data_IF_252287578947
#
_entry.id   IF_252287578947
#
_cell.length_a   1.000
_cell.length_b   1.000
_cell.length_c   1.000
_cell.angle_alpha   90.00
_cell.angle_beta   90.00
_cell.angle_gamma   90.00
#
_symmetry.space_group_name_H-M   'P 1'
#
loop_
_entity.id
_entity.type
_entity.pdbx_description
1 polymer ?
#
# COMPACT_ATOMS: atom_id res chain seq x y z
N UNK A 1 6.37 -5.22 -14.82
CA UNK A 1 7.40 -4.07 -14.42
C UNK A 1 7.29 -3.32 -13.47
N UNK A 2 7.32 -3.60 -12.21
CA UNK A 2 7.09 -2.83 -10.91
C UNK A 2 8.46 -2.73 -10.37
N UNK A 3 9.54 -3.57 -9.96
CA UNK A 3 10.77 -3.48 -9.41
C UNK A 3 11.57 -2.16 -10.06
N UNK A 4 11.89 -1.65 -10.95
CA UNK A 4 12.24 -0.82 -11.53
C UNK A 4 11.27 1.11 -11.08
N UNK A 5 10.25 1.00 -11.01
CA UNK A 5 9.35 2.26 -10.81
C UNK A 5 9.51 1.65 -9.00
N UNK A 6 9.48 1.03 -8.31
CA UNK A 6 9.46 1.22 -7.04
C UNK A 6 10.90 1.52 -6.67
N UNK A 7 12.13 1.17 -6.89
CA UNK A 7 13.08 1.69 -6.80
C UNK A 7 12.75 3.56 -7.28
N UNK A 8 12.89 3.73 -8.30
CA UNK A 8 12.57 4.95 -8.42
C UNK A 8 11.75 5.88 -7.32
N UNK A 9 10.67 5.50 -6.88
CA UNK A 9 10.45 6.05 -6.27
C UNK A 9 10.35 6.19 -4.67
N UNK A 10 11.22 5.19 -4.25
CA UNK A 10 11.82 4.85 -3.07
C UNK A 10 12.69 6.11 -3.42
N UNK A 11 13.95 5.98 -4.07
CA UNK A 11 15.12 7.00 -4.29
C UNK A 11 14.10 8.28 -4.50
N UNK A 12 13.27 8.69 -5.52
CA UNK A 12 12.60 9.79 -4.73
C UNK A 12 12.23 10.70 -3.72
N UNK A 13 11.57 9.47 -3.04
CA UNK A 13 11.47 9.44 -1.48
C UNK A 13 12.62 10.11 -0.53
N UNK A 14 14.04 9.47 -1.19
CA UNK A 14 15.18 9.75 -0.26
C UNK A 14 15.34 11.50 -0.57
N UNK A 15 16.02 11.53 -1.96
CA UNK A 15 15.89 12.74 -2.37
C UNK A 15 15.07 13.95 -2.16
N UNK A 16 13.86 13.77 -1.86
CA UNK A 16 13.06 14.89 -1.52
C UNK A 16 13.08 15.07 -0.35
N UNK A 17 13.19 14.28 0.65
CA UNK A 17 13.65 14.23 2.46
C UNK A 17 14.40 15.34 2.37
N UNK A 18 15.55 15.21 1.81
CA UNK A 18 17.34 15.61 2.26
C UNK A 18 16.97 16.96 1.47
N UNK A 19 16.17 17.73 0.44
CA UNK A 19 15.45 18.77 -0.10
C UNK A 19 14.65 19.69 0.47
N UNK A 20 13.50 19.25 1.06
CA UNK A 20 12.55 19.74 1.75
C UNK A 20 12.07 18.31 2.74
N UNK A 21 12.58 18.73 4.40
CA UNK A 21 12.31 17.73 5.11
C UNK A 21 10.87 17.47 5.50
N UNK A 22 10.53 16.31 5.27
CA UNK A 22 8.85 15.92 5.63
C UNK A 22 8.20 16.69 6.74
N UNK A 23 6.84 16.94 6.72
CA UNK A 23 6.50 18.21 8.37
C UNK A 23 6.51 17.12 9.18
N UNK A 24 6.59 17.74 10.30
CA UNK A 24 6.17 16.37 11.91
C UNK A 24 4.98 15.72 12.17
N UNK A 25 4.65 14.61 11.75
CA UNK A 25 3.59 13.81 11.76
C UNK A 25 2.91 13.25 10.23
N UNK A 26 4.41 13.88 9.07
CA UNK A 26 3.84 13.07 7.82
C UNK A 26 3.52 11.50 7.90
N UNK A 27 2.40 11.24 7.16
CA UNK A 27 1.91 9.38 7.14
C UNK A 27 0.96 9.51 8.36
N UNK A 28 1.20 9.61 9.38
CA UNK A 28 0.44 9.85 10.86
C UNK A 28 -0.83 11.61 10.94
N UNK A 29 -0.58 11.97 11.48
CA UNK A 29 -0.85 12.93 11.32
C UNK A 29 -1.70 14.08 10.52
N UNK A 30 -1.20 13.65 8.82
CA UNK A 30 -1.39 14.41 7.83
C UNK A 30 -1.19 13.30 6.53
N UNK A 31 -1.56 12.87 5.65
CA UNK A 31 -1.17 12.58 4.36
C UNK A 31 0.16 12.68 3.74
N UNK A 32 0.95 11.59 3.55
CA UNK A 32 1.80 11.67 2.28
C UNK A 32 1.49 11.55 1.08
N UNK A 33 2.10 13.08 0.64
CA UNK A 33 1.34 13.36 -0.46
C UNK A 33 2.24 12.66 -1.90
N UNK A 34 2.39 11.49 -2.60
CA UNK A 34 3.07 11.11 -4.01
C UNK A 34 1.79 11.89 -5.19
N UNK A 35 2.65 12.19 -6.24
CA UNK A 35 3.08 13.13 -6.90
C UNK A 35 3.03 12.24 -8.27
N UNK A 36 2.23 11.93 -9.25
CA UNK A 36 2.56 11.14 -10.37
C UNK A 36 1.90 11.61 -11.70
N UNK A 37 1.44 11.23 -12.64
CA UNK A 37 0.91 10.48 -13.70
C UNK A 37 0.77 9.19 -14.18
N UNK A 38 -0.63 9.30 -14.36
CA UNK A 38 -0.61 7.50 -15.33
C UNK A 38 -0.15 7.94 -16.47
N UNK A 39 0.64 6.61 -16.68
CA UNK A 39 1.66 6.27 -18.12
C UNK A 39 0.45 5.51 -18.66
N UNK A 40 0.97 5.34 -20.35
CA UNK A 40 0.13 4.20 -21.56
C UNK A 40 0.23 2.97 -20.72
N UNK A 41 1.34 2.40 -19.65
CA UNK A 41 1.62 1.34 -19.62
C UNK A 41 0.27 0.57 -18.43
N UNK A 42 -0.01 1.56 -17.54
CA UNK A 42 -0.81 1.45 -16.41
C UNK A 42 -2.64 1.30 -17.06
N UNK A 43 -2.79 2.05 -18.13
CA UNK A 43 -3.65 1.73 -18.79
C UNK A 43 -4.29 0.68 -19.61
N UNK A 44 -6.02 0.66 -19.34
CA UNK A 44 -6.37 -0.57 -20.02
C UNK A 44 -7.20 -0.18 -21.40
N UNK A 45 -7.49 -1.35 -22.09
CA UNK A 45 -8.48 -0.90 -23.20
C UNK A 45 -9.74 -0.02 -23.36
N UNK A 46 -10.62 0.17 -22.36
CA UNK A 46 -10.89 1.37 -21.92
C UNK A 46 -10.36 2.67 -22.04
N UNK A 47 -9.21 3.04 -22.24
CA UNK A 47 -8.81 3.76 -21.63
C UNK A 47 -8.59 4.72 -20.55
N UNK A 48 -8.63 3.83 -19.69
CA UNK A 48 -8.48 4.14 -18.40
C UNK A 48 -7.42 3.17 -17.27
N UNK A 49 -6.90 4.06 -16.26
CA UNK A 49 -6.40 3.43 -15.34
C UNK A 49 -6.87 1.94 -15.15
N UNK A 50 -5.72 1.33 -15.43
CA UNK A 50 -6.64 -0.44 -14.88
C UNK A 50 -7.04 -0.69 -13.77
N UNK A 51 -7.72 -1.33 -13.23
CA UNK A 51 -8.25 -2.10 -12.15
C UNK A 51 -6.47 -2.64 -10.73
N UNK A 52 -6.04 -3.36 -11.67
CA UNK A 52 -4.79 -3.64 -10.90
C UNK A 52 -3.94 -2.72 -10.85
N UNK A 53 -3.48 -1.40 -11.89
CA UNK A 53 -3.02 -0.01 -12.02
C UNK A 53 -3.27 0.01 -10.78
N UNK A 54 -4.30 0.49 -10.38
CA UNK A 54 -4.78 1.31 -8.97
C UNK A 54 -3.98 0.68 -7.26
N UNK A 55 -3.87 -0.62 -7.33
CA UNK A 55 -3.29 -1.36 -5.94
C UNK A 55 -1.78 -1.01 -6.42
N UNK A 56 -1.07 -1.21 -7.50
CA UNK A 56 0.24 -1.01 -7.83
C UNK A 56 0.15 0.52 -7.58
N UNK A 57 0.00 1.69 -7.90
CA UNK A 57 -0.40 3.11 -7.62
C UNK A 57 0.22 3.26 -6.09
N UNK A 58 -0.86 2.29 -5.00
CA UNK A 58 -0.54 2.51 -3.48
C UNK A 58 0.65 1.99 -3.41
N UNK A 59 1.32 0.66 -4.31
CA UNK A 59 2.59 0.40 -3.46
C UNK A 59 3.52 1.33 -3.55
N UNK A 60 3.06 2.35 -4.75
CA UNK A 60 4.28 3.14 -5.38
C UNK A 60 4.02 4.39 -3.89
N UNK A 61 3.31 4.24 -3.89
CA UNK A 61 2.74 5.68 -2.79
C UNK A 61 3.22 5.30 -1.42
N UNK A 62 3.16 3.88 -1.02
CA UNK A 62 3.71 3.49 0.32
C UNK A 62 5.39 3.60 -0.10
N UNK A 63 6.03 2.88 -0.87
CA UNK A 63 7.54 2.89 -0.95
C UNK A 63 7.79 4.33 -0.79
N UNK A 64 7.40 5.23 -1.79
CA UNK A 64 7.44 7.02 -1.34
C UNK A 64 7.63 7.30 -0.06
N UNK A 65 6.02 6.69 0.32
CA UNK A 65 6.07 7.70 1.64
C UNK A 65 7.32 7.15 2.63
N UNK A 66 7.29 5.99 2.82
CA UNK A 66 8.87 4.73 3.63
C UNK A 66 9.66 5.60 3.81
N UNK A 67 9.96 6.01 2.29
CA UNK A 67 11.82 6.66 1.74
C UNK A 67 11.40 7.97 2.07
N UNK A 68 10.44 8.80 2.41
CA UNK A 68 10.32 10.48 2.86
C UNK A 68 9.96 10.77 4.02
N UNK A 69 9.64 9.47 4.43
CA UNK A 69 9.27 10.03 6.19
C UNK A 69 10.80 9.38 7.01
N UNK A 70 11.67 8.70 6.19
CA UNK A 70 12.92 7.94 6.45
C UNK A 70 12.60 6.47 7.40
N UNK A 71 11.38 6.24 7.17
CA UNK A 71 11.28 5.20 8.12
C UNK A 71 12.36 3.72 7.28
N UNK A 72 12.54 4.08 5.80
CA UNK A 72 13.11 3.27 5.04
C UNK A 72 15.15 3.18 6.03
N UNK A 73 15.25 3.46 6.06
CA UNK A 73 16.64 3.68 6.97
C UNK A 73 16.78 2.96 8.00
N UNK A 74 15.66 3.16 8.88
CA UNK A 74 15.50 2.30 10.06
C UNK A 74 15.30 0.66 9.87
N UNK A 75 14.02 0.41 9.17
CA UNK A 75 13.54 -0.61 8.34
C UNK A 75 15.16 -1.55 7.98
N UNK A 76 16.03 -1.17 6.78
CA UNK A 76 17.00 -1.61 6.73
C UNK A 76 17.92 -1.79 7.67
N UNK A 77 18.36 -0.79 8.45
CA UNK A 77 19.05 -0.60 9.36
C UNK A 77 18.86 -2.07 10.64
N UNK A 78 17.99 -2.37 10.49
CA UNK A 78 17.03 -3.03 11.73
C UNK A 78 16.92 -4.35 10.69
N UNK A 79 16.69 -4.58 9.58
CA UNK A 79 16.86 -5.70 8.65
C UNK A 79 15.20 -6.18 8.62
N UNK A 80 14.67 -4.90 9.15
CA UNK A 80 12.86 -5.46 8.65
C UNK A 80 12.33 -5.34 7.34
N UNK A 81 11.27 -6.04 7.16
CA UNK A 81 10.53 -5.83 6.35
C UNK A 81 9.32 -5.48 5.63
N UNK A 82 8.40 -5.36 4.55
CA UNK A 82 7.16 -4.94 5.28
C UNK A 82 6.43 -6.04 3.93
N UNK A 83 5.26 -6.65 4.89
CA UNK A 83 4.18 -7.41 4.50
C UNK A 83 2.75 -6.80 4.52
N UNK A 84 2.57 -7.04 2.89
CA UNK A 84 0.98 -6.10 2.95
C UNK A 84 0.16 -8.16 3.00
N UNK A 85 -1.00 -8.38 3.96
CA UNK A 85 -1.66 -9.11 4.46
C UNK A 85 -2.83 -8.91 3.70
N UNK A 86 -3.16 -7.99 3.67
CA UNK A 86 -4.44 -7.68 2.37
C UNK A 86 -4.72 -6.38 1.70
N UNK A 87 -5.34 -5.71 1.09
CA UNK A 87 -5.86 -4.51 0.55
C UNK A 87 -7.45 -4.59 -0.08
N UNK A 88 -7.81 -3.58 -0.02
CA UNK A 88 -9.32 -2.98 -0.72
C UNK A 88 -9.16 -1.98 -1.38
N UNK A 89 -9.95 -2.08 -2.19
CA UNK A 89 -9.99 -0.62 -3.04
C UNK A 89 -10.99 -0.88 -3.64
N UNK A 90 -11.99 1.20 -3.65
CA UNK A 90 -12.99 1.64 -4.05
C UNK A 90 -13.18 2.40 -5.08
N UNK A 91 -13.63 1.99 -6.19
CA UNK A 91 -13.37 2.96 -7.08
C UNK A 91 -14.60 4.14 -7.62
N UNK A 92 -14.37 5.31 -7.99
CA UNK A 92 -15.52 6.63 -7.73
C UNK A 92 -15.70 6.77 -9.28
N UNK A 93 -14.50 7.38 -9.58
CA UNK A 93 -13.89 8.14 -10.59
C UNK A 93 -13.43 7.48 -12.04
N UNK A 94 -12.98 6.93 -13.11
CA UNK A 94 -12.22 6.63 -13.47
C UNK A 94 -11.20 7.93 -14.00
N UNK A 95 -9.63 7.25 -13.90
CA UNK A 95 -8.43 8.29 -14.41
C UNK A 95 -8.13 8.24 -15.72
N UNK A 96 -8.18 9.29 -16.27
CA UNK A 96 -7.71 9.04 -17.94
C UNK A 96 -6.47 8.97 -17.75
N UNK A 97 -5.48 8.36 -18.79
CA UNK A 97 -4.14 8.72 -19.14
C UNK A 97 -3.70 9.66 -19.44
N UNK A 98 -2.38 10.01 -18.97
CA UNK A 98 -1.24 11.08 -19.02
C UNK A 98 -1.86 11.93 -17.46
N UNK A 99 -3.63 12.07 -16.77
CA UNK A 99 -3.65 13.21 -16.07
C UNK A 99 -2.78 12.98 -14.34
N UNK A 100 -2.23 14.58 -14.22
CA UNK A 100 -1.79 14.45 -12.92
C UNK A 100 -2.96 13.79 -11.96
N UNK A 101 -2.40 13.08 -11.13
CA UNK A 101 -2.86 12.24 -9.83
C UNK A 101 -1.70 12.75 -8.48
N UNK A 102 -2.23 12.98 -7.64
CA UNK A 102 -1.91 12.99 -6.08
C UNK A 102 -2.63 11.30 -5.28
N UNK A 103 -1.62 10.61 -4.76
CA UNK A 103 -2.00 9.86 -4.17
C UNK A 103 -1.34 9.97 -2.33
N UNK A 104 -2.34 10.32 -1.98
CA UNK A 104 -2.45 10.28 -0.13
C UNK A 104 -2.61 9.26 0.09
N UNK A 105 -1.48 9.27 1.08
CA UNK A 105 -1.19 7.78 2.09
C UNK A 105 -1.65 8.53 3.07
N UNK A 106 -2.22 8.03 4.23
CA UNK A 106 -1.91 7.69 5.51
C UNK A 106 -2.73 6.84 6.68
N UNK A 107 -1.76 6.72 7.58
CA UNK A 107 -1.93 5.75 8.52
C UNK A 107 -3.38 6.37 9.23
N UNK A 108 -4.64 5.24 9.16
CA UNK A 108 -5.63 5.62 10.01
C UNK A 108 -6.02 5.09 11.42
N UNK A 109 -5.40 3.64 11.59
CA UNK A 109 -5.80 2.82 12.53
C UNK A 109 -4.74 1.92 12.25
N UNK A 110 -4.18 1.07 13.73
CA UNK A 110 -3.12 0.39 13.97
C UNK A 110 -3.69 -0.27 15.23
N UNK A 111 -3.17 -1.57 15.36
CA UNK A 111 -3.48 -2.42 16.22
C UNK A 111 -1.57 -2.71 16.78
N UNK A 112 -1.85 -4.01 17.39
CA UNK A 112 -0.68 -4.59 18.02
C UNK A 112 0.27 -5.49 16.66
N UNK A 113 -0.58 -5.79 15.27
CA UNK A 113 0.32 -6.58 14.57
C UNK A 113 0.25 -5.29 13.45
N UNK A 114 -0.66 -4.95 12.87
CA UNK A 114 -0.82 -4.58 12.11
C UNK A 114 -1.22 -3.51 11.95
N UNK A 115 -1.33 -2.53 10.54
CA UNK A 115 -1.19 -0.97 10.32
C UNK A 115 -2.23 -0.70 9.17
N UNK A 116 -2.75 0.24 8.89
CA UNK A 116 -3.36 0.53 8.13
C UNK A 116 -3.68 1.82 7.81
N UNK A 117 -3.72 1.54 6.47
CA UNK A 117 -3.05 2.69 5.10
C UNK A 117 -4.05 2.89 4.90
N UNK A 118 -4.80 4.36 4.57
CA UNK A 118 -5.90 4.87 3.42
C UNK A 118 -5.01 5.53 2.46
N UNK A 119 -5.46 5.02 1.53
CA UNK A 119 -5.03 5.86 0.22
C UNK A 119 -5.77 6.46 -0.55
N UNK A 120 -6.18 8.22 -1.00
CA UNK A 120 -7.02 9.02 -2.01
C UNK A 120 -6.04 9.13 -2.75
N UNK A 121 -7.06 9.00 -4.21
CA UNK A 121 -6.47 9.50 -5.36
C UNK A 121 -7.03 10.08 -5.84
N UNK A 122 -6.59 11.53 -6.09
CA UNK A 122 -6.73 12.86 -6.03
C UNK A 122 -6.53 14.04 -7.29
N UNK A 123 -7.70 14.44 -7.40
CA UNK A 123 -7.49 15.58 -8.83
C UNK A 123 -6.42 16.43 -8.07
N UNK A 124 -4.82 17.07 -8.31
CA UNK A 124 -4.57 17.81 -7.48
C UNK A 124 -4.95 19.20 -8.36
N UNK A 125 -5.96 19.58 -9.29
CA UNK A 125 -6.00 21.11 -9.24
C UNK A 125 -7.83 21.29 -9.26
N UNK A 126 -8.53 20.22 -8.67
CA UNK A 126 -9.78 19.74 -8.41
C UNK A 126 -10.60 19.37 -7.28
N UNK A 127 -9.68 19.01 -6.56
CA UNK A 127 -9.77 18.10 -5.51
C UNK A 127 -10.65 16.98 -5.49
N UNK A 128 -11.02 16.62 -6.97
CA UNK A 128 -12.05 15.25 -7.46
C UNK A 128 -10.91 14.03 -6.92
N UNK A 129 -11.75 13.46 -5.57
CA UNK A 129 -11.22 12.03 -5.42
C UNK A 129 -11.98 11.21 -6.48
N UNK A 130 -10.98 10.07 -7.21
CA UNK A 130 -11.45 9.00 -7.89
C UNK A 130 -11.54 7.62 -7.35
N UNK A 131 -10.75 7.59 -6.51
CA UNK A 131 -10.59 6.32 -5.93
C UNK A 131 -9.70 6.20 -4.33
N UNK A 132 -10.47 5.19 -3.26
CA UNK A 132 -10.31 5.19 -2.08
C UNK A 132 -9.90 3.73 -1.74
N UNK A 133 -8.30 3.56 -1.27
CA UNK A 133 -8.24 2.20 -0.96
C UNK A 133 -7.53 2.19 0.30
N UNK A 134 -7.68 0.56 0.98
CA UNK A 134 -6.97 0.26 2.47
C UNK A 134 -5.93 -0.64 2.30
N UNK A 135 -4.85 -0.65 2.69
CA UNK A 135 -3.67 -1.68 2.65
C UNK A 135 -3.66 -1.74 4.43
N UNK A 136 -3.49 -3.08 4.93
CA UNK A 136 -3.11 -3.95 5.81
C UNK A 136 -1.49 -4.38 5.54
N UNK A 137 -0.97 -3.46 6.50
CA UNK A 137 0.65 -4.15 6.61
C UNK A 137 1.07 -4.40 7.95
N UNK A 138 2.37 -4.70 7.70
CA UNK A 138 3.24 -4.82 8.93
C UNK A 138 4.09 -5.03 8.72
N UNK A 139 5.29 -5.11 10.09
CA UNK A 139 6.66 -5.47 9.63
C UNK A 139 7.08 -6.86 9.91
N UNK A 140 8.02 -7.54 9.45
CA UNK A 140 8.46 -8.66 9.78
C UNK A 140 10.12 -8.14 9.96
N UNK A 141 10.84 -9.37 11.39
CA UNK A 141 12.05 -9.57 11.28
C UNK A 141 12.69 -10.87 11.34
N UNK A 142 12.82 -11.65 10.26
CA UNK A 142 12.62 -13.16 10.28
C UNK A 142 11.39 -13.79 9.95
N UNK A 143 10.70 -14.52 10.94
CA UNK A 143 9.49 -14.84 11.16
C UNK A 143 8.90 -14.33 12.01
N UNK A 144 9.66 -13.50 12.91
CA UNK A 144 8.80 -12.67 13.61
C UNK A 144 8.24 -11.57 13.27
N UNK A 145 6.92 -11.38 14.08
CA UNK A 145 6.27 -10.46 13.49
C UNK A 145 6.71 -8.77 14.46
N UNK A 146 6.78 -7.48 13.82
CA UNK A 146 7.57 -6.58 14.76
C UNK A 146 6.29 -5.09 15.29
N UNK A 147 6.03 -5.63 16.49
CA UNK A 147 4.98 -4.72 17.13
C UNK A 147 4.78 -3.05 16.31
N UNK A 148 3.85 -2.65 15.68
CA UNK A 148 3.46 -1.17 15.26
C UNK A 148 4.15 0.17 16.13
N UNK A 149 3.62 -0.30 17.43
CA UNK A 149 4.02 0.52 18.75
C UNK A 149 5.93 0.79 18.62
N UNK A 150 6.84 -0.12 18.45
CA UNK A 150 8.24 0.00 18.19
C UNK A 150 8.13 0.30 16.90
N UNK A 151 7.77 0.38 15.45
CA UNK A 151 7.89 1.00 14.52
C UNK A 151 7.43 2.58 14.63
N UNK A 152 6.63 3.27 15.41
CA UNK A 152 6.54 4.37 15.30
C UNK A 152 7.65 5.30 16.31
N UNK A 153 7.59 4.35 17.24
CA UNK A 153 8.78 4.95 18.24
C UNK A 153 10.05 4.77 17.56
N UNK A 154 10.76 3.68 16.78
CA UNK A 154 11.56 3.85 15.78
C UNK A 154 12.24 4.86 15.10
N UNK A 155 10.92 5.06 14.34
CA UNK A 155 10.72 6.03 13.19
C UNK A 155 10.26 7.82 13.18
N UNK A 156 9.66 7.39 14.51
CA UNK A 156 9.03 8.94 14.75
C UNK A 156 9.88 9.43 16.28
N UNK A 157 11.13 8.49 17.16
CA UNK A 157 11.49 9.13 17.84
C UNK A 157 12.62 10.04 17.07
N UNK A 158 12.31 11.44 16.95
CA UNK A 158 13.60 12.59 17.24
C UNK A 158 13.25 12.79 18.80
N UNK A 159 14.60 12.95 18.86
CA UNK A 159 15.46 13.47 20.66
C UNK A 159 14.33 14.19 21.14
N UNK A 160 13.97 13.26 22.54
CA UNK A 160 13.25 14.25 23.66
C UNK A 160 12.42 15.59 23.66
N UNK A 161 11.39 14.85 23.70
CA UNK A 161 10.25 16.16 23.92
C UNK A 161 8.86 16.05 23.35
N UNK A 162 8.36 15.46 22.61
CA UNK A 162 6.95 15.59 21.95
C UNK A 162 6.23 14.35 21.26
N UNK A 163 5.14 14.20 21.50
CA UNK A 163 3.93 13.13 21.33
C UNK A 163 4.11 12.06 20.69
N UNK A 164 3.15 11.17 22.06
CA UNK A 164 3.70 10.25 22.31
C UNK A 164 2.10 9.57 21.53
N UNK A 165 2.20 8.78 20.47
CA UNK A 165 0.86 8.30 19.46
C UNK A 165 0.19 7.52 20.37
N UNK A 166 -1.29 7.55 20.89
CA UNK A 166 -1.68 6.41 21.43
C UNK A 166 -2.27 5.79 19.80
N UNK A 167 -3.03 4.27 19.96
CA UNK A 167 -3.96 3.78 18.91
C UNK A 167 -5.00 4.59 19.17
N UNK A 168 -5.53 5.47 17.78
CA UNK A 168 -6.57 5.48 17.34
C UNK A 168 -7.71 5.14 17.58
N UNK A 169 -9.12 4.96 18.28
CA UNK A 169 -10.03 4.39 17.92
C UNK A 169 -10.54 4.02 16.24
N UNK A 170 -10.99 2.71 16.87
CA UNK A 170 -10.97 2.06 15.29
C UNK A 170 -12.10 2.66 14.46
N UNK A 171 -12.00 2.96 13.30
CA UNK A 171 -12.86 3.56 12.59
C UNK A 171 -14.02 2.20 12.17
N UNK A 172 -15.37 3.01 11.40
CA UNK A 172 -15.96 1.95 11.15
C UNK A 172 -15.54 1.49 10.05
N UNK A 173 -14.74 2.07 8.70
CA UNK A 173 -14.32 1.52 7.62
C UNK A 173 -13.26 0.33 7.74
N UNK A 174 -12.90 0.64 8.73
CA UNK A 174 -11.70 -0.06 9.28
C UNK A 174 -12.23 -1.63 10.17
N UNK A 175 -13.11 -1.41 10.36
CA UNK A 175 -14.04 -2.78 11.29
C UNK A 175 -14.80 -3.35 10.26
N UNK A 176 -15.58 -2.97 9.13
CA UNK A 176 -16.02 -3.74 8.26
C UNK A 176 -15.20 -4.27 7.04
N UNK A 177 -13.74 -3.51 6.88
CA UNK A 177 -12.70 -4.44 6.41
C UNK A 177 -12.67 -4.95 6.93
N UNK A 178 -12.23 -5.22 7.99
CA UNK A 178 -11.69 -6.49 9.03
C UNK A 178 -12.61 -7.67 8.81
N UNK A 179 -13.58 -6.91 8.91
CA UNK A 179 -14.85 -8.37 8.67
C UNK A 179 -14.91 -9.10 7.59
N UNK A 180 -14.57 -8.28 6.35
CA UNK A 180 -14.53 -8.96 4.92
C UNK A 180 -13.32 -9.86 5.43
N UNK A 181 -11.87 -9.22 5.92
CA UNK A 181 -10.60 -9.86 5.84
C UNK A 181 -10.62 -11.19 6.33
N UNK A 182 -11.75 -11.09 7.67
CA UNK A 182 -11.73 -12.56 8.42
C UNK A 182 -12.14 -13.66 7.45
N UNK A 183 -13.47 -12.98 7.25
CA UNK A 183 -14.37 -14.04 6.06
C UNK A 183 -13.76 -14.24 5.22
N UNK A 184 -12.65 -13.64 4.21
CA UNK A 184 -12.23 -14.39 3.06
C UNK A 184 -11.30 -15.25 4.03
N UNK A 185 -10.13 -15.00 4.77
CA UNK A 185 -9.87 -16.40 5.31
C UNK A 185 -9.98 -17.21 6.03
N UNK A 186 -11.12 -16.94 6.29
CA UNK A 186 -11.84 -18.47 6.36
C UNK A 186 -11.89 -19.01 5.14
N UNK A 187 -12.83 -18.66 4.08
CA UNK A 187 -12.86 -18.92 2.76
C UNK A 187 -11.88 -19.78 2.13
N UNK A 188 -10.54 -19.01 2.76
CA UNK A 188 -9.27 -19.44 1.70
C UNK A 188 -8.81 -20.89 2.74
N UNK A 189 -9.27 -20.93 3.34
CA UNK A 189 -9.21 -22.26 4.06
C UNK A 189 -9.67 -23.23 4.01
N UNK A 190 -10.91 -23.16 4.01
CA UNK A 190 -12.08 -24.12 3.42
C UNK A 190 -11.74 -24.50 2.26
N UNK A 191 -11.35 -23.87 1.15
CA UNK A 191 -10.51 -24.17 -0.57
C UNK A 191 -10.30 -25.33 -0.46
N UNK A 192 -11.09 -26.75 -0.94
CA UNK A 192 -10.78 -27.58 -1.40
C UNK A 192 -10.59 -27.65 -2.78
N UNK A 193 -9.64 -28.08 -4.14
CA UNK A 193 -9.66 -28.39 -5.13
C UNK A 193 -10.70 -29.62 -5.48
N UNK A 194 -11.53 -29.49 -6.15
CA UNK A 194 -12.60 -30.69 -6.91
C UNK A 194 -11.82 -31.28 -7.70
N UNK A 195 -12.32 -32.49 -7.81
CA UNK A 195 -11.04 -33.21 -8.79
C UNK A 195 -11.53 -32.73 -10.26
N UNK A 196 -11.00 -31.79 -10.81
CA UNK A 196 -11.08 -30.80 -12.30
C UNK A 196 -10.92 -32.04 -13.26
N UNK A 197 -11.89 -32.50 -14.43
CA UNK A 197 -11.61 -33.54 -15.29
C UNK A 197 -10.56 -32.85 -16.30
N UNK A 198 -9.80 -33.98 -16.54
CA UNK A 198 -8.31 -33.54 -17.22
C UNK A 198 -9.00 -32.72 -18.52
N UNK A 199 -8.55 -31.29 -18.57
CA UNK A 199 -8.41 -30.69 -20.07
C UNK A 199 -7.72 -31.18 -20.94
N UNK A 200 -7.68 -31.29 -22.40
CA UNK A 200 -7.29 -31.57 -23.03
C UNK A 200 -5.91 -30.59 -23.52
N UNK A 201 -4.61 -31.37 -23.70
CA UNK A 201 -3.37 -30.27 -23.74
C UNK A 201 -3.39 -29.06 -24.53
N UNK A 202 -4.18 -29.16 -25.52
CA UNK A 202 -5.26 -27.75 -26.38
C UNK A 202 -5.87 -27.16 -25.84
N UNK A 203 -6.30 -26.71 -24.23
CA UNK A 203 -6.94 -25.73 -23.40
C UNK A 203 -6.60 -24.89 -23.22
N UNK A 204 -4.74 -24.42 -23.63
CA UNK A 204 -4.47 -23.05 -22.84
C UNK A 204 -3.23 -23.23 -23.87
N UNK A 205 -2.92 -22.06 -24.58
CA UNK A 205 -1.78 -21.65 -25.10
C UNK A 205 -0.70 -20.96 -24.30
N UNK A 206 -1.20 -21.15 -23.05
CA UNK A 206 0.17 -20.13 -22.03
C UNK A 206 0.80 -21.59 -21.84
N UNK A 207 1.93 -21.22 -21.14
CA UNK A 207 3.01 -21.80 -20.53
C UNK A 207 2.55 -22.99 -20.07
N UNK A 208 2.80 -24.17 -20.09
CA UNK A 208 2.23 -25.18 -19.98
C UNK A 208 2.39 -25.95 -18.35
N UNK A 209 1.84 -25.81 -17.32
CA UNK A 209 1.59 -26.19 -16.40
C UNK A 209 1.39 -27.47 -15.56
N UNK A 210 2.01 -28.88 -16.40
CA UNK A 210 1.21 -30.32 -15.98
C UNK A 210 2.38 -30.92 -15.36
N UNK A 211 3.07 -30.02 -14.41
CA UNK A 211 4.38 -30.55 -13.46
C UNK A 211 4.13 -30.22 -12.26
N UNK A 212 3.01 -29.87 -11.36
CA UNK A 212 2.97 -29.02 -10.08
C UNK A 212 2.22 -30.62 -9.05
#
# INVERSE_FOLDING_TARGET
MTIPRVMWNMLSGVVRRRVNKPAPGCLMDRPSIWKTRIGFIDTDLNVHLNNASYLTQMELAIWYAVAHTGILDRVLAKRWYFLIGSQAIRYRHQIPPLRPIEVHTQTIYWDDTWVYLQARFVCPGTGKLYAEGLSRITLRHGRDTVHPTNMFDVVYQTKTGEKQYVQPEMPDVIRDYLAWDASSAVSMKEYSLEPTPRLPLTSSFNLPWEKL
#
